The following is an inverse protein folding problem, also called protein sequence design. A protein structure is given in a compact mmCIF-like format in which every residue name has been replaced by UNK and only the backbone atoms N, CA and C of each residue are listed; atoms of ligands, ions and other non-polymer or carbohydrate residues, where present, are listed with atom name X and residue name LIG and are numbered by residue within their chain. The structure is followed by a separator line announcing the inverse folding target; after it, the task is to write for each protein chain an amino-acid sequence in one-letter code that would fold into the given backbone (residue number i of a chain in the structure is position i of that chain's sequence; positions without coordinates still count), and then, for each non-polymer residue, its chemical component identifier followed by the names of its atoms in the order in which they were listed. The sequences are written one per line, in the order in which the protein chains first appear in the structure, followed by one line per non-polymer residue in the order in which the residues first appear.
data_IF_966865375288
#
_entry.id   IF_966865375288
#
_cell.length_a   1.000
_cell.length_b   1.000
_cell.length_c   1.000
_cell.angle_alpha   90.00
_cell.angle_beta   90.00
_cell.angle_gamma   90.00
#
_symmetry.space_group_name_H-M   'P 1'
#
loop_
_entity.id
_entity.type
_entity.pdbx_description
1 polymer ?
#
# COMPACT_ATOMS: atom_id res chain seq x y z
N UNK A 1 -8.23 -11.61 -14.54
CA UNK A 1 -6.59 -11.10 -14.22
C UNK A 1 -6.07 -12.97 -14.73
N UNK A 2 -4.75 -12.94 -14.95
CA UNK A 2 -3.74 -14.13 -14.61
C UNK A 2 -2.89 -13.66 -13.89
N UNK A 3 -2.59 -14.46 -12.82
CA UNK A 3 -1.74 -14.37 -11.86
C UNK A 3 -0.52 -15.60 -12.13
N UNK A 4 0.61 -14.89 -11.67
CA UNK A 4 2.07 -16.05 -11.19
C UNK A 4 1.89 -15.76 -9.86
N UNK A 5 3.53 -16.71 -9.97
CA UNK A 5 4.32 -16.53 -8.43
C UNK A 5 5.13 -15.19 -8.57
N UNK A 6 5.72 -14.74 -7.13
CA UNK A 6 6.63 -13.94 -7.01
C UNK A 6 7.99 -15.30 -7.10
N UNK A 7 7.77 -16.39 -6.78
CA UNK A 7 9.05 -17.14 -7.22
C UNK A 7 8.85 -18.07 -8.87
N UNK A 8 8.03 -18.16 -9.44
CA UNK A 8 7.47 -19.09 -10.85
C UNK A 8 6.80 -18.13 -11.87
N UNK A 9 7.22 -17.89 -12.66
CA UNK A 9 6.50 -17.15 -13.65
C UNK A 9 5.76 -18.52 -15.11
N UNK A 10 6.20 -19.57 -14.93
CA UNK A 10 5.82 -20.33 -15.82
C UNK A 10 4.48 -20.86 -15.73
N UNK A 11 4.11 -21.29 -14.47
CA UNK A 11 2.81 -21.86 -13.56
C UNK A 11 1.66 -20.41 -13.16
N UNK A 12 0.71 -20.41 -14.13
CA UNK A 12 -0.40 -19.43 -14.21
C UNK A 12 -2.12 -19.82 -13.57
N UNK A 13 -1.94 -18.69 -12.62
CA UNK A 13 -3.35 -18.91 -12.09
C UNK A 13 -4.33 -17.58 -12.02
N UNK A 14 -5.46 -18.63 -11.66
CA UNK A 14 -6.94 -17.56 -11.76
C UNK A 14 -6.55 -16.57 -10.73
N UNK A 15 -7.64 -15.42 -11.31
CA UNK A 15 -8.11 -14.69 -9.89
C UNK A 15 -8.66 -15.30 -8.35
N UNK A 16 -9.55 -16.25 -8.67
CA UNK A 16 -10.00 -17.11 -7.73
C UNK A 16 -9.39 -17.62 -6.95
N UNK A 17 -8.37 -18.36 -7.24
CA UNK A 17 -7.11 -18.90 -6.68
C UNK A 17 -5.84 -17.98 -6.31
N UNK A 18 -6.09 -17.01 -6.53
CA UNK A 18 -5.16 -15.45 -5.87
C UNK A 18 -6.05 -15.06 -4.60
N UNK A 19 -6.85 -14.87 -4.39
CA UNK A 19 -7.84 -14.41 -3.40
C UNK A 19 -8.24 -15.51 -2.68
N UNK A 20 -8.99 -17.27 -2.96
CA UNK A 20 -8.71 -17.94 -1.79
C UNK A 20 -7.44 -18.28 -1.30
N UNK A 21 -6.26 -18.18 -2.02
CA UNK A 21 -4.96 -18.80 -1.04
C UNK A 21 -4.29 -17.44 -0.75
N UNK A 22 -3.40 -17.68 -0.02
CA UNK A 22 -2.47 -16.10 0.50
C UNK A 22 -1.07 -16.42 -0.29
N UNK A 23 -0.67 -17.81 -0.36
CA UNK A 23 0.54 -18.21 -1.32
C UNK A 23 0.36 -19.21 -1.94
N UNK A 24 0.92 -19.51 -2.87
CA UNK A 24 0.64 -20.46 -4.00
C UNK A 24 1.53 -21.35 -3.52
N UNK A 25 1.68 -22.70 -4.32
CA UNK A 25 1.92 -24.23 -3.82
C UNK A 25 3.26 -23.82 -3.77
N UNK A 26 3.96 -23.12 -4.34
CA UNK A 26 5.35 -22.90 -4.30
C UNK A 26 6.09 -22.35 -3.12
N UNK A 27 4.88 -21.81 -2.23
CA UNK A 27 5.23 -21.27 -1.28
C UNK A 27 5.23 -19.50 -1.66
N UNK A 28 5.15 -19.13 -2.81
CA UNK A 28 5.33 -17.87 -3.24
C UNK A 28 4.34 -16.71 -3.08
N UNK A 29 3.96 -15.34 -3.10
CA UNK A 29 3.12 -14.75 -3.22
C UNK A 29 2.58 -14.86 -5.08
N UNK A 30 1.30 -14.53 -4.95
CA UNK A 30 0.28 -14.35 -6.37
C UNK A 30 0.46 -13.01 -6.58
N UNK A 31 1.26 -12.84 -8.23
CA UNK A 31 1.56 -11.04 -8.30
C UNK A 31 1.06 -10.72 -9.57
N UNK A 32 0.10 -10.29 -10.02
CA UNK A 32 -0.12 -10.28 -11.50
C UNK A 32 0.54 -10.32 -12.91
N UNK A 33 0.01 -11.32 -13.38
CA UNK A 33 1.12 -11.40 -14.66
C UNK A 33 1.69 -10.20 -15.22
N UNK A 34 0.54 -9.49 -15.69
CA UNK A 34 0.60 -7.85 -15.80
C UNK A 34 -0.03 -6.84 -15.28
N UNK A 35 0.71 -5.83 -14.61
CA UNK A 35 0.12 -4.99 -14.13
C UNK A 35 -1.03 -4.01 -15.12
N UNK A 36 -2.14 -3.84 -14.75
CA UNK A 36 -2.99 -3.59 -15.42
C UNK A 36 -3.30 -1.93 -15.72
N UNK A 37 -2.72 -1.59 -17.19
CA UNK A 37 -2.39 -0.18 -16.83
C UNK A 37 -4.05 1.05 -17.70
N UNK A 38 -4.48 1.90 -17.10
CA UNK A 38 -5.58 2.54 -17.59
C UNK A 38 -4.63 3.79 -18.52
N UNK A 39 -5.62 4.17 -19.88
CA UNK A 39 -5.71 4.50 -20.62
C UNK A 39 -6.27 6.07 -20.46
N UNK A 40 -5.69 7.18 -21.13
CA UNK A 40 -6.11 8.14 -20.66
C UNK A 40 -7.64 8.76 -20.62
N UNK A 41 -8.48 8.30 -21.50
CA UNK A 41 -9.98 8.41 -21.62
C UNK A 41 -10.56 7.98 -20.42
N UNK A 42 -10.20 6.47 -20.23
CA UNK A 42 -10.19 5.96 -18.63
C UNK A 42 -10.40 6.71 -17.27
N UNK A 43 -8.69 7.27 -16.73
CA UNK A 43 -8.52 7.93 -15.69
C UNK A 43 -9.30 9.09 -16.14
N UNK A 44 -9.63 9.82 -17.35
CA UNK A 44 -10.53 10.80 -17.14
C UNK A 44 -12.47 10.75 -16.62
N UNK A 45 -12.32 9.58 -16.98
CA UNK A 45 -13.90 9.50 -16.95
C UNK A 45 -13.85 8.87 -15.16
N UNK A 46 -13.19 8.26 -14.96
CA UNK A 46 -12.59 7.99 -13.34
C UNK A 46 -12.67 9.60 -12.38
N UNK A 47 -12.23 10.71 -12.98
CA UNK A 47 -12.13 11.70 -12.17
C UNK A 47 -13.70 12.34 -11.83
N UNK A 48 -14.63 11.84 -12.77
CA UNK A 48 -15.44 12.79 -12.38
C UNK A 48 -16.25 11.76 -11.80
N UNK A 49 -16.04 10.67 -11.78
CA UNK A 49 -17.15 9.43 -10.92
C UNK A 49 -17.27 9.36 -9.74
N UNK A 50 -18.19 8.41 -8.89
CA UNK A 50 -18.42 8.82 -7.49
C UNK A 50 -17.35 7.34 -7.17
N UNK A 51 -16.02 7.64 -5.60
CA UNK A 51 -15.33 7.41 -4.96
C UNK A 51 -15.76 5.18 -5.32
N UNK A 52 -16.92 4.83 -5.36
CA UNK A 52 -17.47 3.58 -5.16
C UNK A 52 -17.20 2.88 -6.52
N UNK A 53 -17.34 4.05 -7.79
CA UNK A 53 -16.96 3.50 -9.40
C UNK A 53 -15.55 3.00 -9.66
N UNK A 54 -15.20 3.91 -9.03
CA UNK A 54 -13.32 4.65 -8.94
C UNK A 54 -13.05 2.94 -8.51
N UNK A 55 -13.63 2.90 -7.17
CA UNK A 55 -12.74 1.21 -6.69
C UNK A 55 -13.11 0.74 -7.47
N UNK A 56 -14.54 -0.01 -7.60
CA UNK A 56 -14.91 -0.85 -8.72
C UNK A 56 -14.19 -1.39 -9.64
N UNK A 57 -14.09 -0.06 -10.64
CA UNK A 57 -13.43 0.01 -12.04
C UNK A 57 -11.61 -0.54 -11.85
N UNK A 58 -11.30 -0.18 -10.54
CA UNK A 58 -9.73 -0.75 -10.55
C UNK A 58 -9.71 -2.06 -9.52
N UNK A 59 -10.95 -2.36 -9.12
CA UNK A 59 -10.67 -3.95 -8.09
C UNK A 59 -10.99 -4.75 -9.89
N UNK A 60 -11.89 -4.10 -10.29
CA UNK A 60 -12.57 -5.37 -11.24
C UNK A 60 -11.52 -5.86 -12.25
N UNK A 61 -10.35 -4.97 -12.44
CA UNK A 61 -9.28 -4.96 -13.30
C UNK A 61 -8.30 -6.70 -12.28
N UNK A 62 -8.05 -6.56 -11.17
CA UNK A 62 -7.49 -7.81 -10.75
C UNK A 62 -8.59 -8.93 -10.17
N UNK A 63 -10.01 -8.78 -9.87
CA UNK A 63 -10.68 -9.66 -9.57
C UNK A 63 -11.67 -9.49 -9.97
N UNK A 64 -12.43 -10.75 -9.70
CA UNK A 64 -13.55 -10.89 -10.95
C UNK A 64 -14.95 -10.68 -9.72
N UNK A 65 -15.12 -9.54 -9.08
CA UNK A 65 -16.22 -9.02 -8.66
C UNK A 65 -17.41 -8.63 -8.87
N UNK A 66 -18.63 -9.24 -8.40
CA UNK A 66 -20.03 -8.62 -8.77
C UNK A 66 -20.30 -7.07 -8.35
N UNK A 67 -20.85 -6.58 -9.72
CA UNK A 67 -21.30 -5.47 -9.40
C UNK A 67 -22.05 -4.74 -8.32
N UNK A 68 -21.76 -3.60 -7.76
CA UNK A 68 -22.22 -3.58 -6.27
C UNK A 68 -22.33 -3.83 -4.82
N UNK A 69 -21.30 -4.75 -5.04
CA UNK A 69 -20.60 -5.61 -3.74
C UNK A 69 -19.66 -4.72 -2.94
N UNK A 70 -18.89 -4.26 -3.99
CA UNK A 70 -18.14 -3.43 -3.31
C UNK A 70 -18.57 -1.80 -2.86
N UNK A 71 -18.54 -1.40 -1.60
CA UNK A 71 -19.28 -0.19 -1.53
C UNK A 71 -18.59 0.17 -0.15
N UNK A 72 -16.96 0.42 -0.63
CA UNK A 72 -16.20 1.28 0.77
C UNK A 72 -16.17 2.32 0.56
N UNK A 73 -16.73 3.04 1.82
CA UNK A 73 -17.09 4.68 1.73
C UNK A 73 -15.40 5.18 2.48
N UNK A 74 -14.81 6.39 1.18
CA UNK A 74 -13.90 7.26 1.73
C UNK A 74 -14.58 8.12 2.10
N UNK A 75 -13.69 8.61 3.19
CA UNK A 75 -13.71 10.24 3.76
C UNK A 75 -12.35 10.96 3.82
N UNK A 76 -12.10 11.80 3.05
CA UNK A 76 -11.12 13.08 2.68
C UNK A 76 -11.34 14.13 3.51
N UNK A 77 -10.29 14.19 4.35
CA UNK A 77 -10.26 15.76 5.25
C UNK A 77 -9.17 16.37 4.72
N UNK A 78 -9.33 17.41 4.86
CA UNK A 78 -8.32 17.86 3.94
C UNK A 78 -7.73 19.04 5.78
N UNK A 79 -6.26 18.38 5.74
CA UNK A 79 -5.90 19.23 6.96
C UNK A 79 -5.31 20.36 6.85
N UNK A 80 -5.37 20.87 5.74
CA UNK A 80 -3.89 21.81 5.82
C UNK A 80 -2.65 21.82 5.05
N UNK A 81 -2.06 22.60 4.32
CA UNK A 81 -0.72 21.98 3.72
C UNK A 81 -0.74 21.12 2.64
N UNK A 82 -1.82 21.20 1.97
CA UNK A 82 -2.35 20.07 0.76
C UNK A 82 -1.59 18.87 1.19
N UNK A 83 -2.56 18.41 2.89
CA UNK A 83 -2.35 17.35 3.18
C UNK A 83 -3.93 16.83 3.48
N UNK A 84 -4.06 15.80 2.74
CA UNK A 84 -5.51 14.58 2.89
C UNK A 84 -5.28 13.82 3.74
N UNK A 85 -6.24 13.60 4.41
CA UNK A 85 -6.58 12.40 5.43
C UNK A 85 -7.23 11.50 4.86
N UNK A 86 -7.33 10.46 3.87
CA UNK A 86 -7.78 9.69 3.31
C UNK A 86 -8.12 8.36 4.26
N UNK A 87 -9.42 8.13 4.69
CA UNK A 87 -10.21 6.67 5.62
C UNK A 87 -10.74 6.02 4.72
N UNK A 88 -10.38 4.84 4.55
CA UNK A 88 -10.42 3.65 3.56
C UNK A 88 -11.50 2.42 4.42
N UNK A 89 -12.46 2.97 4.75
CA UNK A 89 -13.22 2.17 5.81
C UNK A 89 -14.97 2.42 5.57
N UNK A 90 -15.79 1.98 5.71
CA UNK A 90 -17.16 2.16 6.13
C UNK A 90 -17.24 2.10 7.96
N UNK A 91 -17.89 3.33 8.14
CA UNK A 91 -18.43 3.21 9.79
C UNK A 91 -18.83 1.95 10.32
N UNK A 92 -19.81 1.59 9.21
CA UNK A 92 -20.06 0.04 9.79
C UNK A 92 -18.67 -0.83 10.74
N UNK A 93 -17.90 -1.11 9.66
CA UNK A 93 -17.11 -2.30 10.09
C UNK A 93 -15.89 -2.29 10.97
N UNK A 94 -15.93 -0.51 11.50
CA UNK A 94 -14.66 -0.39 12.59
C UNK A 94 -13.15 -0.03 11.87
N UNK A 95 -12.67 -0.91 10.84
CA UNK A 95 -11.68 -1.05 10.29
C UNK A 95 -11.50 -1.29 8.90
N UNK A 96 -10.56 -0.91 8.27
CA UNK A 96 -10.24 -1.93 7.34
C UNK A 96 -10.31 -3.11 6.82
N UNK A 97 -9.33 -3.64 7.98
CA UNK A 97 -9.71 -5.63 7.91
C UNK A 97 -10.89 -5.78 8.38
N UNK A 98 -11.70 -5.27 9.26
CA UNK A 98 -12.92 -5.67 9.22
C UNK A 98 -14.00 -5.73 8.03
N UNK A 99 -13.67 -4.82 7.38
CA UNK A 99 -14.40 -4.24 6.24
C UNK A 99 -14.03 -5.63 4.74
N UNK A 100 -12.86 -5.92 4.73
CA UNK A 100 -12.51 -6.56 4.13
C UNK A 100 -12.88 -8.60 4.53
N UNK A 101 -12.74 -8.58 5.33
CA UNK A 101 -13.30 -10.17 6.11
C UNK A 101 -14.93 -10.14 5.63
N UNK A 102 -15.78 -8.70 6.17
CA UNK A 102 -17.31 -8.68 5.41
C UNK A 102 -17.44 -9.36 4.14
N UNK A 103 -16.77 -8.27 3.66
CA UNK A 103 -16.63 -8.60 2.10
C UNK A 103 -16.36 -10.22 1.52
N UNK A 104 -15.20 -10.80 2.28
CA UNK A 104 -15.36 -11.81 1.76
C UNK A 104 -16.05 -12.88 2.30
N UNK A 105 -16.34 -12.59 3.08
CA UNK A 105 -17.69 -13.97 3.51
C UNK A 105 -18.60 -13.79 2.86
N UNK A 106 -19.00 -12.38 2.17
CA UNK A 106 -20.11 -12.07 1.42
C UNK A 106 -19.91 -12.97 -0.32
N UNK A 107 -18.78 -13.34 -0.73
CA UNK A 107 -18.14 -13.00 -1.99
C UNK A 107 -17.88 -14.98 -2.04
N UNK A 108 -17.26 -15.27 -0.95
CA UNK A 108 -16.66 -17.07 -0.67
C UNK A 108 -17.19 -17.08 0.23
N UNK A 109 -18.65 -17.61 0.86
CA UNK A 109 -19.30 -17.81 2.20
C UNK A 109 -18.90 -19.70 2.19
N UNK A 110 -18.66 -19.86 3.26
CA UNK A 110 -17.30 -20.78 3.63
C UNK A 110 -16.56 -21.11 3.62
N UNK A 111 -15.35 -20.41 2.73
CA UNK A 111 -14.08 -20.68 2.71
C UNK A 111 -13.43 -19.79 3.16
N UNK A 112 -12.24 -20.32 3.96
CA UNK A 112 -11.26 -19.70 4.83
C UNK A 112 -10.12 -19.09 3.73
N UNK A 113 -10.83 -17.97 2.69
CA UNK A 113 -10.12 -17.20 2.22
C UNK A 113 -8.81 -16.35 3.29
N UNK A 114 -7.90 -16.64 2.56
CA UNK A 114 -6.46 -15.68 3.14
C UNK A 114 -6.95 -14.30 2.17
N UNK A 115 -7.77 -13.25 1.86
CA UNK A 115 -7.98 -12.00 1.46
C UNK A 115 -7.49 -11.10 0.98
N UNK A 116 -5.77 -11.54 0.82
CA UNK A 116 -4.50 -10.80 0.38
C UNK A 116 -4.75 -9.91 0.04
N UNK A 117 -5.51 -10.61 -1.97
CA UNK A 117 -5.54 -9.97 -3.13
C UNK A 117 -6.57 -9.23 -3.10
N UNK A 118 -7.39 -9.76 -2.29
CA UNK A 118 -9.12 -8.63 -1.71
C UNK A 118 -8.85 -7.52 -1.40
N UNK A 119 -7.86 -7.47 -0.29
CA UNK A 119 -7.36 -6.53 0.54
C UNK A 119 -6.58 -5.79 -0.83
N UNK A 120 -5.69 -5.83 -1.45
CA UNK A 120 -4.84 -5.06 -2.18
C UNK A 120 -5.47 -4.46 -2.90
N UNK A 121 -6.36 -5.04 -3.84
CA UNK A 121 -7.78 -4.67 -4.99
C UNK A 121 -8.15 -3.22 -4.02
N UNK A 122 -8.58 -3.65 -3.22
CA UNK A 122 -9.91 -2.77 -2.79
C UNK A 122 -8.91 -1.76 -2.38
N UNK A 123 -7.81 -1.46 -1.18
CA UNK A 123 -6.95 -0.37 -1.40
C UNK A 123 -6.05 0.75 -2.76
N UNK A 124 -5.81 -0.38 -3.54
CA UNK A 124 -5.47 0.28 -4.50
C UNK A 124 -6.64 1.04 -5.33
N UNK A 125 -7.92 0.43 -5.01
CA UNK A 125 -9.12 0.72 -5.72
C UNK A 125 -9.31 2.33 -4.97
N UNK A 126 -9.17 2.00 -3.69
CA UNK A 126 -9.76 3.27 -2.49
C UNK A 126 -8.55 4.13 -2.51
N UNK A 127 -6.93 4.09 -3.03
CA UNK A 127 -6.03 4.68 -3.17
C UNK A 127 -6.59 5.80 -4.38
N UNK A 128 -6.79 5.25 -5.14
CA UNK A 128 -7.30 5.59 -6.69
C UNK A 128 -8.50 6.83 -6.60
N UNK A 129 -9.25 6.37 -5.71
CA UNK A 129 -10.81 6.90 -5.10
C UNK A 129 -10.70 8.68 -4.63
N UNK A 130 -9.45 7.97 -3.93
CA UNK A 130 -8.56 9.19 -2.73
C UNK A 130 -7.84 10.19 -3.52
N UNK A 131 -7.07 9.86 -4.62
CA UNK A 131 -6.34 11.00 -5.18
C UNK A 131 -7.29 11.44 -5.93
N UNK A 132 -8.10 10.90 -6.80
CA UNK A 132 -9.58 11.32 -7.83
C UNK A 132 -10.19 12.66 -7.25
N UNK A 133 -11.10 12.19 -5.88
CA UNK A 133 -11.43 13.18 -5.04
C UNK A 133 -10.41 14.31 -4.64
N UNK A 134 -9.54 13.50 -4.20
CA UNK A 134 -8.36 15.23 -3.46
C UNK A 134 -8.51 16.09 -4.87
N UNK A 135 -7.90 15.74 -5.86
CA UNK A 135 -7.47 16.75 -7.20
C UNK A 135 -8.77 17.22 -7.42
N UNK A 136 -10.20 17.12 -7.19
CA UNK A 136 -11.02 17.46 -7.69
C UNK A 136 -11.60 18.90 -6.16
N UNK A 137 -10.84 18.85 -5.39
CA UNK A 137 -10.73 19.96 -4.59
C UNK A 137 -9.90 20.54 -4.61
N UNK A 138 -8.61 20.44 -5.60
CA UNK A 138 -7.36 21.15 -5.44
C UNK A 138 -7.45 21.55 -6.94
N UNK A 139 -8.17 22.50 -7.63
CA UNK A 139 -7.94 22.48 -9.04
C UNK A 139 -6.35 23.23 -9.32
N UNK A 140 -6.28 23.71 -8.58
CA UNK A 140 -4.60 24.35 -8.84
C UNK A 140 -3.01 23.46 -9.11
N UNK A 141 -3.86 21.80 -8.94
CA UNK A 141 -2.73 21.01 -9.40
C UNK A 141 -3.46 19.60 -10.40
N UNK A 142 -3.74 20.72 -12.07
CA UNK A 142 -4.04 19.94 -12.64
C UNK A 142 -2.57 19.07 -13.10
N UNK A 143 -2.27 18.23 -13.24
CA UNK A 143 -0.74 17.30 -14.13
C UNK A 143 0.37 17.39 -12.59
N UNK A 144 -0.58 17.08 -11.56
CA UNK A 144 0.35 17.07 -10.27
C UNK A 144 0.60 15.60 -9.58
N UNK A 145 1.17 15.11 -9.31
CA UNK A 145 1.15 13.66 -8.55
C UNK A 145 1.09 14.05 -7.07
N UNK A 146 0.50 13.70 -6.37
CA UNK A 146 0.46 13.35 -4.68
C UNK A 146 1.46 12.29 -4.04
N UNK A 147 2.26 12.54 -3.40
CA UNK A 147 2.43 11.63 -2.22
C UNK A 147 1.62 11.25 -1.49
N UNK A 148 2.44 10.00 -1.25
CA UNK A 148 1.08 8.79 -0.33
C UNK A 148 1.85 8.46 0.85
N UNK A 149 1.41 8.85 2.35
CA UNK A 149 2.02 8.60 3.29
C UNK A 149 0.69 7.53 4.10
N UNK A 150 1.41 6.43 4.51
CA UNK A 150 1.09 5.23 5.05
C UNK A 150 2.07 4.38 6.14
N UNK A 151 1.37 3.62 7.23
CA UNK A 151 2.53 2.49 7.46
C UNK A 151 3.11 1.75 6.80
N UNK A 152 4.15 1.56 6.84
CA UNK A 152 5.36 0.31 6.47
C UNK A 152 4.77 -0.90 6.58
N UNK A 153 4.03 -1.00 7.80
CA UNK A 153 3.72 -2.39 8.32
C UNK A 153 4.05 -4.20 7.74
N UNK A 154 3.19 -4.22 6.73
CA UNK A 154 3.55 -5.70 6.35
C UNK A 154 4.02 -5.81 4.98
N UNK A 155 3.68 -4.16 4.63
CA UNK A 155 4.23 -3.73 3.29
C UNK A 155 3.19 -4.03 2.11
N UNK A 156 2.30 -4.68 2.55
CA UNK A 156 0.52 -4.79 1.35
C UNK A 156 -0.12 -3.05 1.06
N UNK A 157 -0.04 -2.46 1.75
CA UNK A 157 -0.36 -1.21 1.62
C UNK A 157 0.41 -0.67 0.58
N UNK A 158 1.92 -0.04 1.07
CA UNK A 158 2.57 0.06 -0.07
C UNK A 158 2.69 -0.37 -1.24
N UNK A 159 2.38 -2.10 -1.13
CA UNK A 159 2.30 -2.27 -2.50
C UNK A 159 0.92 -2.22 -3.18
N UNK A 160 0.12 -1.97 -2.70
CA UNK A 160 -1.57 -1.54 -3.50
C UNK A 160 -0.92 0.66 -4.04
N UNK A 161 -0.24 1.51 -3.24
CA UNK A 161 0.02 2.41 -3.77
C UNK A 161 1.04 2.35 -4.83
N UNK A 162 1.67 0.96 -4.91
CA UNK A 162 2.82 1.02 -6.13
C UNK A 162 1.63 0.53 -7.38
N UNK A 163 0.86 -0.34 -7.46
CA UNK A 163 0.10 -1.01 -7.85
C UNK A 163 -1.04 0.33 -8.66
N UNK A 164 -1.50 1.03 -8.08
CA UNK A 164 -2.48 2.18 -8.23
C UNK A 164 -1.05 3.32 -9.22
N UNK A 165 0.27 3.60 -8.37
CA UNK A 165 0.62 4.33 -9.76
C UNK A 165 1.07 3.60 -10.81
N UNK A 166 1.41 2.48 -11.29
CA UNK A 166 1.44 1.32 -12.02
C UNK A 166 0.36 1.46 -13.32
N UNK A 167 -0.75 1.70 -12.71
CA UNK A 167 -2.32 1.79 -13.13
C UNK A 167 -2.34 3.47 -13.62
N UNK A 168 -1.56 4.08 -13.67
CA UNK A 168 -1.55 5.27 -13.92
C UNK A 168 -2.17 6.75 -13.29
N UNK A 169 -2.63 6.29 -12.05
CA UNK A 169 -2.75 7.10 -11.33
C UNK A 169 -2.34 8.11 -10.86
N UNK A 170 -2.22 9.52 -10.15
CA UNK A 170 -1.04 10.55 -10.01
C UNK A 170 -0.60 10.50 -8.28
N UNK A 171 0.03 9.07 -8.21
CA UNK A 171 0.56 8.95 -7.56
C UNK A 171 2.37 9.37 -7.51
N UNK A 172 2.54 10.42 -5.99
CA UNK A 172 4.23 11.07 -6.17
C UNK A 172 4.82 10.01 -6.12
N UNK A 173 5.63 10.06 -4.63
CA UNK A 173 6.48 9.25 -3.33
C UNK A 173 5.58 8.20 -2.99
N UNK A 174 5.85 7.42 -2.38
CA UNK A 174 5.17 6.52 -1.35
C UNK A 174 6.36 6.49 0.12
N UNK A 175 5.59 6.60 1.03
CA UNK A 175 6.44 7.23 2.14
C UNK A 175 5.77 6.40 2.96
N UNK A 176 6.65 5.55 3.20
CA UNK A 176 6.72 4.33 4.21
C UNK A 176 6.95 4.84 5.95
N UNK A 177 6.15 4.86 6.74
CA UNK A 177 6.42 4.95 8.16
C UNK A 177 6.56 3.90 8.77
N UNK A 178 7.85 3.57 9.26
CA UNK A 178 8.08 2.74 10.16
C UNK A 178 8.20 3.23 11.44
N UNK A 179 7.80 2.31 12.52
CA UNK A 179 8.33 2.01 14.14
C UNK A 179 9.52 1.91 14.24
N UNK A 180 9.40 1.34 15.34
CA UNK A 180 11.04 0.96 16.07
C UNK A 180 11.39 -0.14 15.12
N UNK A 181 10.51 -0.91 15.07
CA UNK A 181 11.07 -1.73 13.83
C UNK A 181 11.03 -1.43 12.46
N UNK A 182 12.18 -0.94 11.80
CA UNK A 182 12.75 -0.50 10.78
C UNK A 182 13.11 -1.24 9.87
N UNK A 183 12.84 -2.61 9.14
CA UNK A 183 13.81 -3.01 8.17
C UNK A 183 13.54 -2.61 6.90
N UNK A 184 12.11 -1.96 6.51
CA UNK A 184 12.39 -1.51 5.23
C UNK A 184 12.75 0.16 5.22
N UNK A 185 13.00 0.77 6.31
CA UNK A 185 14.02 1.64 6.57
C UNK A 185 15.48 1.19 6.19
N UNK A 186 15.74 0.33 6.84
CA UNK A 186 17.28 -0.09 6.98
C UNK A 186 17.62 -0.36 5.50
N UNK A 187 16.20 -1.26 4.50
CA UNK A 187 16.97 -1.51 3.28
C UNK A 187 16.96 -0.15 2.36
N UNK A 188 16.09 0.66 2.11
CA UNK A 188 15.89 1.74 1.26
C UNK A 188 17.42 2.25 1.87
N UNK A 189 17.78 2.69 3.33
CA UNK A 189 18.89 4.01 3.78
C UNK A 189 20.10 3.16 3.48
N UNK A 190 20.37 2.41 4.21
CA UNK A 190 21.86 1.43 4.36
C UNK A 190 21.79 0.52 2.89
N UNK A 191 20.93 0.05 2.09
CA UNK A 191 21.38 -1.17 1.00
C UNK A 191 20.83 -2.16 1.47
N UNK A 192 21.23 -2.76 3.07
CA UNK A 192 21.10 -3.82 3.11
C UNK A 192 19.86 -4.57 3.96
N UNK A 193 19.40 -5.70 4.34
CA UNK A 193 18.63 -6.01 5.50
C UNK A 193 18.99 -7.54 5.89
N UNK A 194 19.04 -7.26 7.38
CA UNK A 194 19.38 -8.35 8.32
C UNK A 194 18.01 -9.48 8.43
N UNK A 195 18.65 -10.83 8.57
CA UNK A 195 17.51 -11.42 8.49
C UNK A 195 16.93 -11.81 9.97
N UNK A 196 18.09 -11.75 11.04
CA UNK A 196 17.88 -11.64 12.53
C UNK A 196 17.20 -10.59 13.03
N UNK A 197 16.29 -9.90 12.33
CA UNK A 197 15.56 -8.76 13.28
C UNK A 197 14.85 -9.39 14.12
N UNK A 198 13.98 -8.95 15.49
CA UNK A 198 13.41 -8.93 16.33
C UNK A 198 12.40 -8.53 16.39
N UNK A 199 10.96 -8.71 16.47
CA UNK A 199 9.74 -7.34 16.45
C UNK A 199 10.11 -7.00 17.76
N UNK A 200 10.00 -4.95 18.06
CA UNK A 200 9.66 -4.25 19.14
C UNK A 200 8.43 -4.78 19.43
N UNK A 201 7.48 -4.59 20.49
CA UNK A 201 6.32 -4.06 20.79
C UNK A 201 6.31 -2.52 21.28
N UNK A 202 5.32 -1.99 20.50
CA UNK A 202 5.09 -0.60 20.69
C UNK A 202 3.51 -0.51 20.93
N UNK A 203 3.20 0.85 21.14
CA UNK A 203 1.77 0.94 21.00
C UNK A 203 1.16 1.21 19.97
N UNK A 204 1.82 0.88 18.56
CA UNK A 204 1.20 0.60 17.17
C UNK A 204 1.66 -0.50 16.76
N UNK A 205 0.43 -1.66 17.37
CA UNK A 205 0.82 -3.27 16.82
C UNK A 205 0.96 -3.08 15.71
N UNK A 206 0.18 -2.74 14.85
CA UNK A 206 0.06 -3.16 13.28
C UNK A 206 1.31 -2.68 12.47
N UNK A 207 2.21 -2.01 12.98
CA UNK A 207 3.48 -1.27 12.31
C UNK A 207 5.08 -2.45 13.51
N UNK A 208 4.12 -3.18 14.60
CA UNK A 208 5.94 -4.14 15.21
C UNK A 208 5.94 -5.41 14.21
N UNK A 209 6.35 -5.40 13.03
CA UNK A 209 6.63 -6.52 12.03
C UNK A 209 8.23 -6.05 12.00
N UNK A 210 8.96 -7.35 12.21
CA UNK A 210 10.79 -7.72 12.21
C UNK A 210 11.05 -7.16 10.91
N UNK A 211 10.06 -8.33 10.28
CA UNK A 211 10.55 -8.19 8.86
C UNK A 211 8.98 -8.46 7.93
N UNK A 212 8.74 -7.70 7.50
CA UNK A 212 7.52 -7.63 6.64
C UNK A 212 7.30 -8.67 5.60
N UNK A 213 6.19 -9.20 5.73
CA UNK A 213 5.75 -10.69 4.65
C UNK A 213 5.33 -10.06 3.52
N UNK A 214 5.19 -8.63 3.03
CA UNK A 214 5.14 -7.82 1.48
C UNK A 214 6.63 -7.92 1.05
N UNK A 215 7.33 -7.93 2.11
CA UNK A 215 8.81 -7.42 1.21
C UNK A 215 8.81 -8.33 0.02
N UNK A 216 8.50 -9.80 -0.18
CA UNK A 216 8.63 -10.44 -1.60
C UNK A 216 8.12 -10.04 -2.62
N UNK A 217 7.15 -9.83 -1.74
CA UNK A 217 5.78 -9.42 -3.35
C UNK A 217 5.98 -7.99 -3.81
N UNK A 218 6.70 -6.60 -2.73
CA UNK A 218 6.95 -5.88 -3.43
C UNK A 218 8.20 -5.55 -4.28
N UNK A 219 9.27 -6.70 -3.68
CA UNK A 219 10.58 -6.58 -4.34
C UNK A 219 10.44 -7.55 -5.87
N UNK A 220 9.22 -8.60 -6.10
CA UNK A 220 9.44 -9.19 -7.11
C UNK A 220 8.23 -8.15 -8.00
N UNK A 221 7.29 -7.35 -7.60
CA UNK A 221 6.76 -6.38 -8.07
C UNK A 221 7.00 -4.76 -8.83
N UNK A 222 8.29 -4.60 -8.45
CA UNK A 222 9.40 -3.64 -8.68
C UNK A 222 10.59 -3.94 -9.09
N UNK A 223 11.16 -5.35 -9.08
CA UNK A 223 12.20 -5.71 -9.56
C UNK A 223 12.31 -6.43 -9.86
N UNK A 224 11.42 -7.63 -10.12
CA UNK A 224 11.18 -8.58 -11.06
C UNK A 224 11.39 -9.76 -10.07
N UNK A 225 11.60 -11.31 -10.55
CA UNK A 225 11.16 -12.63 -9.42
C UNK A 225 12.77 -12.49 -9.58
N UNK A 226 13.44 -12.72 -9.93
CA UNK A 226 15.01 -12.65 -9.96
C UNK A 226 15.80 -12.20 -8.66
N UNK A 227 15.01 -10.99 -8.67
CA UNK A 227 15.74 -10.12 -7.10
C UNK A 227 14.83 -10.67 -5.65
N UNK A 228 13.76 -11.04 -6.45
CA UNK A 228 12.57 -11.61 -5.15
C UNK A 228 13.47 -13.23 -4.69
N UNK A 229 13.87 -14.04 -5.75
CA UNK A 229 14.66 -14.98 -5.35
C UNK A 229 16.34 -14.56 -4.73
N UNK A 230 16.88 -13.95 -4.80
CA UNK A 230 17.74 -13.27 -4.39
C UNK A 230 17.73 -13.00 -3.10
N UNK A 231 16.42 -12.19 -2.68
CA UNK A 231 16.00 -12.31 -1.35
C UNK A 231 16.20 -12.80 -0.57
N UNK A 232 14.94 -14.33 -1.02
CA UNK A 232 14.79 -15.40 -0.09
C UNK A 232 15.46 -16.12 0.17
N UNK A 233 16.63 -16.49 -1.13
CA UNK A 233 17.92 -16.93 -0.66
C UNK A 233 18.76 -16.18 0.71
N UNK A 234 18.82 -14.52 0.73
CA UNK A 234 19.33 -14.35 1.75
C UNK A 234 18.73 -14.73 2.96
N UNK A 235 17.03 -14.58 3.02
CA UNK A 235 16.63 -14.74 4.11
C UNK A 235 16.73 -16.00 4.52
N UNK A 236 16.88 -17.34 3.72
CA UNK A 236 16.62 -18.60 4.11
C UNK A 236 18.20 -19.13 4.54
N UNK A 237 19.46 -19.01 3.77
CA UNK A 237 20.40 -19.15 4.78
C UNK A 237 21.31 -17.92 5.59
N UNK A 238 20.14 -17.06 6.37
CA UNK A 238 20.67 -16.55 7.21
C UNK A 238 21.54 -15.30 6.56
N UNK A 239 22.20 -14.94 5.64
CA UNK A 239 22.50 -13.95 5.11
C UNK A 239 22.09 -12.61 4.77
N UNK A 240 23.13 -12.01 4.76
CA UNK A 240 22.46 -10.26 4.51
C UNK A 240 21.93 -10.19 3.19
N UNK A 241 20.95 -9.52 3.04
CA UNK A 241 19.88 -9.14 1.69
C UNK A 241 20.90 -7.70 1.18
N UNK A 242 21.42 -8.17 -0.13
CA UNK A 242 21.61 -6.64 -0.51
C UNK A 242 21.17 -6.62 -2.15
N UNK A 243 20.15 -5.50 -2.38
CA UNK A 243 19.77 -5.45 -3.61
C UNK A 243 21.27 -5.11 -4.72
N UNK A 244 20.44 -5.39 -5.98
CA UNK A 244 21.44 -4.89 -7.12
C UNK A 244 21.45 -3.34 -7.29
N UNK A 245 22.38 -2.60 -6.73
CA UNK A 245 22.56 -1.05 -7.14
C UNK A 245 21.33 -0.36 -7.82
N UNK A 246 21.06 -1.00 -9.12
CA UNK A 246 20.07 -0.92 -9.89
C UNK A 246 18.39 -0.82 -9.49
N UNK A 247 18.19 -2.12 -8.76
CA UNK A 247 17.08 -2.15 -8.21
C UNK A 247 17.40 -1.45 -7.15
N UNK A 248 17.86 -1.21 -5.94
CA UNK A 248 17.77 0.14 -4.75
C UNK A 248 17.93 1.22 -5.59
N UNK A 249 18.49 1.44 -6.14
CA UNK A 249 18.13 2.97 -6.57
C UNK A 249 16.61 2.62 -7.42
N UNK A 250 15.88 1.98 -8.09
CA UNK A 250 14.46 1.87 -8.25
C UNK A 250 14.02 1.96 -7.48
N UNK A 251 14.13 1.16 -5.88
CA UNK A 251 13.16 0.94 -5.20
C UNK A 251 13.26 2.54 -4.42
N UNK A 252 13.99 3.45 -4.51
CA UNK A 252 14.42 4.54 -3.74
C UNK A 252 13.43 5.60 -4.85
N UNK A 253 13.30 5.65 -6.13
CA UNK A 253 12.92 6.28 -7.05
C UNK A 253 11.11 6.76 -6.48
N UNK A 254 10.73 5.18 -6.12
CA UNK A 254 9.41 5.02 -5.36
C UNK A 254 9.13 4.99 -4.13
N UNK A 255 9.93 4.88 -3.61
CA UNK A 255 9.54 4.79 -2.20
C UNK A 255 10.90 5.54 -0.96
N UNK A 256 10.20 6.28 -0.38
CA UNK A 256 10.81 6.54 1.00
C UNK A 256 10.31 6.15 2.10
N UNK A 257 11.66 5.74 3.07
CA UNK A 257 11.16 5.38 4.04
C UNK A 257 11.57 6.33 5.47
N UNK A 258 10.03 6.38 6.53
CA UNK A 258 11.02 7.23 7.81
C UNK A 258 10.40 6.53 8.84
N UNK A 259 11.78 6.99 9.90
CA UNK A 259 11.12 6.08 11.32
C UNK A 259 10.83 7.17 12.23
N UNK A 260 9.17 6.75 12.74
CA UNK A 260 8.92 7.55 13.68
C UNK A 260 8.90 7.15 15.35
N UNK A 261 9.59 7.50 16.15
CA UNK A 261 8.95 6.47 17.35
C UNK A 261 7.64 6.97 18.24
N UNK A 262 7.03 6.84 19.60
CA UNK A 262 6.50 7.04 20.25
C UNK A 262 6.03 8.12 20.16
N UNK A 263 7.02 8.72 20.37
CA UNK A 263 6.70 10.53 20.38
C UNK A 263 5.64 11.06 19.41
N UNK A 264 6.67 10.57 18.39
CA UNK A 264 6.09 11.30 17.15
C UNK A 264 4.82 11.06 16.52
N UNK A 265 4.06 10.26 17.64
CA UNK A 265 2.50 9.89 17.50
C UNK A 265 1.60 11.22 17.86
N UNK A 266 2.21 11.96 19.37
CA UNK A 266 1.63 13.09 19.89
C UNK A 266 1.63 14.04 18.71
N UNK A 267 2.52 14.32 18.04
CA UNK A 267 2.86 15.35 17.16
C UNK A 267 1.92 15.27 15.99
N UNK A 268 1.91 13.43 14.96
CA UNK A 268 0.42 13.43 14.49
C UNK A 268 -0.17 13.71 14.81
N UNK A 269 -1.00 13.91 15.97
CA UNK A 269 -2.19 13.34 16.63
C UNK A 269 -2.78 15.12 16.48
N UNK A 270 -1.59 16.03 17.01
CA UNK A 270 -1.67 17.18 16.93
C UNK A 270 -1.56 18.09 15.04
N UNK A 271 -1.32 17.65 14.36
CA UNK A 271 -1.35 17.57 13.10
C UNK A 271 -2.30 17.07 12.66
N UNK A 272 -3.21 16.22 13.13
CA UNK A 272 -4.63 16.38 12.35
C UNK A 272 -5.42 17.26 12.66
N UNK A 273 -5.21 18.53 13.27
CA UNK A 273 -6.16 19.56 13.03
C UNK A 273 -7.62 19.25 14.08
N UNK A 274 -7.55 18.45 15.48
CA UNK A 274 -8.98 17.60 15.77
C UNK A 274 -9.63 16.44 14.78
N UNK A 275 -9.35 16.17 13.71
CA UNK A 275 -9.90 14.66 12.81
C UNK A 275 -9.00 14.18 13.53
N UNK A 276 -10.38 12.73 14.13
CA UNK A 276 -10.10 11.69 14.87
C UNK A 276 -8.54 10.89 14.23
N UNK A 277 -7.97 10.87 14.99
CA UNK A 277 -7.10 9.58 14.06
C UNK A 277 -6.34 8.29 15.08
N UNK A 278 -6.26 7.03 14.66
CA UNK A 278 -5.38 5.90 15.23
C UNK A 278 -3.87 6.33 15.45
N UNK A 279 -3.62 5.62 16.31
CA UNK A 279 -1.79 5.87 16.71
C UNK A 279 -1.00 5.56 15.30
N UNK A 280 -1.92 4.91 14.50
CA UNK A 280 -0.78 4.33 13.12
C UNK A 280 -1.01 5.13 12.14
N UNK A 281 -2.21 5.93 11.85
CA UNK A 281 -2.60 7.14 11.22
C UNK A 281 -1.92 8.49 11.75
N UNK A 282 -1.74 8.39 12.98
CA UNK A 282 -0.88 9.63 13.43
C UNK A 282 0.37 9.33 13.75
N UNK A 283 0.59 8.26 13.47
CA UNK A 283 2.61 8.18 13.17
C UNK A 283 2.65 8.02 11.91
N UNK A 284 1.95 7.65 10.32
CA UNK A 284 2.06 7.76 9.36
C UNK A 284 2.12 9.59 8.84
N UNK A 285 1.28 10.16 9.62
CA UNK A 285 1.11 12.05 9.19
C UNK A 285 2.57 11.93 9.81
N UNK A 286 2.88 11.74 11.16
CA UNK A 286 4.40 12.79 11.39
C UNK A 286 5.08 12.43 10.70
N UNK A 287 5.27 10.69 9.97
CA UNK A 287 6.69 10.23 9.04
C UNK A 287 6.38 11.29 7.61
N UNK A 288 5.11 11.65 7.33
CA UNK A 288 4.76 12.61 6.22
C UNK A 288 5.60 14.12 6.65
N UNK A 289 5.55 14.34 7.94
CA UNK A 289 5.91 16.24 7.97
C UNK A 289 7.35 15.71 7.82
N UNK A 290 8.12 15.01 8.99
CA UNK A 290 9.76 14.51 8.61
C UNK A 290 10.07 14.68 7.53
N UNK A 291 9.21 13.96 6.60
CA UNK A 291 9.84 13.77 5.11
C UNK A 291 9.82 15.21 4.26
N UNK A 292 8.59 15.93 4.39
CA UNK A 292 8.58 17.04 4.33
C UNK A 292 9.56 18.16 5.09
N UNK A 293 9.94 18.23 5.61
CA UNK A 293 11.15 18.79 6.54
C UNK A 293 12.32 18.84 6.04
N UNK A 294 13.20 17.50 5.99
CA UNK A 294 14.35 17.03 5.38
C UNK A 294 14.09 17.11 3.77
N UNK A 295 12.98 16.96 2.73
CA UNK A 295 13.42 17.24 1.99
C UNK A 295 12.91 19.09 0.97
N UNK A 296 12.88 19.54 2.21
CA UNK A 296 11.77 20.55 1.91
C UNK A 296 10.73 20.84 0.34
N UNK A 297 9.88 19.94 0.27
CA UNK A 297 8.38 19.33 -0.41
C UNK A 297 7.81 20.23 -0.01
N UNK A 298 6.71 20.55 -0.51
CA UNK A 298 5.05 20.90 -0.22
C UNK A 298 4.59 20.71 -1.05
N UNK A 299 4.87 19.91 -1.74
CA UNK A 299 3.47 19.54 -2.58
C UNK A 299 1.87 18.73 -2.25
N UNK A 300 1.38 18.04 -2.79
CA UNK A 300 0.08 17.36 -2.54
C UNK A 300 0.74 16.14 -1.50
N UNK A 301 -0.09 15.95 -0.86
CA UNK A 301 0.01 14.46 -0.42
C UNK A 301 -1.41 14.15 0.66
N UNK A 302 -1.33 12.38 0.34
CA UNK A 302 -2.37 11.80 1.19
C UNK A 302 -1.99 11.01 2.52
N UNK A 303 -2.64 10.91 3.21
CA UNK A 303 -2.06 10.04 4.10
C UNK A 303 -3.16 8.80 4.41
N UNK A 304 -3.06 7.65 4.33
CA UNK A 304 -4.04 6.83 4.25
C UNK A 304 -4.07 6.64 5.52
N UNK A 305 -5.04 6.32 5.84
CA UNK A 305 -5.90 5.44 7.57
C UNK A 305 -6.71 4.25 7.34
N UNK A 306 -6.00 3.62 8.00
CA UNK A 306 -6.73 2.14 8.53
C UNK A 306 -7.10 1.77 10.07
#
# INVERSE_FOLDING_TARGET
MLYVTSRDDLTVYTSEQAVTERRAPDGGFFIPFRIPKLSAGERNALRSARAEKCISSVVSRFLRIPEGLLAPEIRLDILGNRIGLCRIYPKSSGSFRGHISELSDRLYPGERADHLWLSIGVRTGAIAASLMEYFRFDTGCVNRTADIAMLAGDLFGPASAYLAREMGFPVGKIICVCNENSAFWELLNHGQLRPDLIAVRTSVPEADVAIPDGLECLIALCCGREEAGRYLEAMRSGGLYVPEDTHLEHLRTLFRAAVVTGSGIQRGVRAAHGAEVSAGTALALAGLLDYRAGSRVSGPALVIAE
#
